data_IF_805535452502
#
_entry.id   IF_805535452502
#
_cell.length_a   1.000
_cell.length_b   1.000
_cell.length_c   1.000
_cell.angle_alpha   90.00
_cell.angle_beta   90.00
_cell.angle_gamma   90.00
#
_symmetry.space_group_name_H-M   'P 1'
#
loop_
_entity.id
_entity.type
_entity.pdbx_description
1 polymer ?
#
# COMPACT_ATOMS: atom_id res chain seq x y z
N UNK A 1 15.78 4.17 -16.99
CA UNK A 1 16.18 5.25 -16.21
C UNK A 1 16.39 6.93 -17.33
N UNK A 2 14.67 7.22 -17.28
CA UNK A 2 14.52 8.19 -18.55
C UNK A 2 14.81 9.48 -17.98
N UNK A 3 15.00 9.75 -16.92
CA UNK A 3 14.94 11.09 -16.26
C UNK A 3 15.60 11.43 -15.13
N UNK A 4 16.57 10.61 -14.43
CA UNK A 4 17.34 10.44 -13.57
C UNK A 4 18.47 9.68 -13.39
N UNK A 5 18.95 9.62 -12.98
CA UNK A 5 20.73 8.66 -13.15
C UNK A 5 20.67 7.65 -12.18
N UNK A 6 21.03 6.74 -12.23
CA UNK A 6 21.05 5.18 -11.05
C UNK A 6 21.67 5.86 -10.32
N UNK A 7 23.18 6.65 -10.65
CA UNK A 7 23.64 7.26 -9.34
C UNK A 7 22.50 8.22 -8.23
N UNK A 8 22.03 8.89 -8.71
CA UNK A 8 20.89 9.56 -7.96
C UNK A 8 20.01 9.19 -7.18
N UNK A 9 19.40 7.91 -8.00
CA UNK A 9 18.30 7.10 -6.94
C UNK A 9 19.56 6.23 -5.87
N UNK A 10 20.42 5.59 -6.18
CA UNK A 10 21.33 4.85 -5.39
C UNK A 10 21.87 5.83 -4.34
N UNK A 11 22.06 7.22 -4.32
CA UNK A 11 22.19 8.37 -3.16
C UNK A 11 21.18 8.40 -2.42
N UNK A 12 19.94 8.68 -3.46
CA UNK A 12 18.17 8.37 -2.15
C UNK A 12 18.07 6.95 -1.18
N UNK A 13 18.47 5.93 -1.82
CA UNK A 13 18.36 4.65 -1.62
C UNK A 13 19.12 4.68 0.03
N UNK A 14 20.40 5.29 -0.27
CA UNK A 14 21.13 4.98 1.08
C UNK A 14 21.06 6.19 2.05
N UNK A 15 20.14 7.28 1.89
CA UNK A 15 19.22 7.77 2.85
C UNK A 15 17.62 7.36 3.27
N UNK A 16 17.98 6.08 3.02
CA UNK A 16 16.23 5.69 3.57
C UNK A 16 16.35 5.51 4.99
N UNK A 17 14.85 6.14 5.69
CA UNK A 17 14.77 6.35 6.56
C UNK A 17 13.93 4.81 7.78
N UNK A 18 13.56 4.27 6.90
CA UNK A 18 12.85 3.13 7.59
C UNK A 18 14.70 2.44 8.04
N UNK A 19 15.04 1.84 7.27
CA UNK A 19 16.49 1.16 7.06
C UNK A 19 17.78 2.28 8.10
N UNK A 20 17.75 3.48 8.23
CA UNK A 20 17.88 3.86 9.62
C UNK A 20 17.68 4.17 10.78
N UNK A 21 16.28 4.34 10.76
CA UNK A 21 16.03 4.02 11.57
C UNK A 21 15.59 2.44 12.36
N UNK A 22 15.92 1.41 11.27
CA UNK A 22 15.76 -0.08 12.17
C UNK A 22 17.70 -0.04 12.79
N UNK A 23 18.37 0.38 12.05
CA UNK A 23 19.61 0.78 12.60
C UNK A 23 19.72 1.45 13.86
N UNK A 24 19.10 2.38 14.38
CA UNK A 24 19.45 2.92 15.33
C UNK A 24 18.74 1.78 16.50
N UNK A 25 17.13 1.57 16.32
CA UNK A 25 16.31 0.73 17.18
C UNK A 25 17.88 -0.87 17.97
N UNK A 26 18.40 -1.21 16.61
CA UNK A 26 18.68 -2.41 16.91
C UNK A 26 20.24 -2.06 18.01
N UNK A 27 20.62 -0.69 17.44
CA UNK A 27 21.82 -0.53 18.07
C UNK A 27 21.45 -0.20 19.30
N UNK A 28 20.27 0.47 19.77
CA UNK A 28 20.07 0.73 21.15
C UNK A 28 19.64 -0.31 22.11
N UNK A 29 18.67 -1.66 21.03
CA UNK A 29 18.71 -2.64 21.48
C UNK A 29 19.11 -4.25 20.47
N UNK A 30 19.78 -4.67 20.91
CA UNK A 30 19.46 -5.86 19.64
C UNK A 30 18.65 -7.02 19.75
N UNK A 31 18.28 -7.38 20.82
CA UNK A 31 17.08 -7.99 20.77
C UNK A 31 15.63 -7.83 20.51
N UNK A 32 15.79 -6.03 19.83
CA UNK A 32 14.52 -5.96 18.83
C UNK A 32 14.89 -6.67 17.36
N UNK A 33 16.24 -7.19 17.15
CA UNK A 33 16.45 -7.21 15.29
C UNK A 33 14.85 -8.74 15.61
N UNK A 34 14.52 -9.50 16.36
CA UNK A 34 13.55 -10.46 16.21
C UNK A 34 11.90 -9.80 15.87
N UNK A 35 11.43 -9.13 16.72
CA UNK A 35 10.30 -8.58 16.48
C UNK A 35 9.99 -7.60 15.33
N UNK A 36 11.23 -6.75 14.91
CA UNK A 36 11.37 -6.71 13.51
C UNK A 36 11.18 -7.62 12.34
N UNK A 37 11.73 -8.83 12.45
CA UNK A 37 11.68 -10.18 11.11
C UNK A 37 9.96 -10.07 11.79
N UNK A 38 9.68 -10.44 12.97
CA UNK A 38 8.16 -10.92 13.13
C UNK A 38 7.18 -10.05 12.45
N UNK A 39 7.62 -8.85 13.13
CA UNK A 39 6.78 -7.40 11.76
C UNK A 39 6.67 -8.07 10.02
N UNK A 40 8.01 -7.98 9.27
CA UNK A 40 8.40 -8.03 8.15
C UNK A 40 7.75 -9.32 7.79
N UNK A 41 7.21 -10.38 8.48
CA UNK A 41 7.09 -11.45 8.16
C UNK A 41 5.30 -11.66 8.59
N UNK A 42 4.67 -11.00 9.15
CA UNK A 42 3.23 -10.26 9.12
C UNK A 42 2.91 -9.98 7.90
N UNK A 43 3.44 -8.31 8.18
CA UNK A 43 3.12 -7.55 7.13
C UNK A 43 2.83 -8.75 5.49
N UNK A 44 4.33 -9.43 5.36
CA UNK A 44 3.86 -10.12 4.39
C UNK A 44 2.65 -10.68 3.61
N UNK A 45 2.99 -11.77 5.15
CA UNK A 45 0.83 -12.95 5.37
C UNK A 45 -0.14 -11.83 4.76
N UNK A 46 -0.49 -10.84 5.64
CA UNK A 46 -1.52 -9.77 5.22
C UNK A 46 -1.12 -9.18 3.85
N UNK A 47 -0.26 -9.09 2.92
CA UNK A 47 -0.59 -8.36 1.41
C UNK A 47 -0.51 -9.72 0.69
N UNK A 48 0.02 -10.52 0.74
CA UNK A 48 -0.53 -12.17 0.31
C UNK A 48 -1.87 -12.41 0.01
N UNK A 49 -2.26 -12.47 1.65
CA UNK A 49 -4.20 -12.63 1.67
C UNK A 49 -4.56 -11.28 1.25
N UNK A 50 -4.36 -10.37 0.94
CA UNK A 50 -5.21 -8.83 0.44
C UNK A 50 -5.06 -9.29 -1.16
N UNK A 51 -4.05 -9.84 -1.52
CA UNK A 51 -3.84 -10.22 -3.26
C UNK A 51 -4.67 -11.02 -3.68
N UNK A 52 -4.67 -12.31 -2.72
CA UNK A 52 -5.65 -13.28 -2.85
C UNK A 52 -7.05 -12.39 -3.12
N UNK A 53 -7.44 -12.13 -1.91
CA UNK A 53 -8.97 -11.34 -1.81
C UNK A 53 -9.32 -10.84 -2.94
N UNK A 54 -7.96 -9.69 -3.20
CA UNK A 54 -8.39 -8.90 -4.62
C UNK A 54 -8.85 -9.62 -6.05
N UNK A 55 -7.82 -10.49 -6.08
CA UNK A 55 -8.15 -11.93 -7.36
C UNK A 55 -9.47 -12.81 -7.54
N UNK A 56 -9.50 -13.38 -6.42
CA UNK A 56 -10.81 -14.20 -5.83
C UNK A 56 -12.17 -13.18 -6.01
N UNK A 57 -12.40 -11.92 -5.46
CA UNK A 57 -13.55 -11.27 -5.75
C UNK A 57 -14.21 -10.89 -6.96
N UNK A 58 -15.29 -11.42 -6.76
CA UNK A 58 -16.32 -11.13 -8.41
C UNK A 58 -15.98 -10.23 -8.77
N UNK A 59 -16.19 -9.89 -9.97
CA UNK A 59 -16.57 -8.67 -10.82
C UNK A 59 -17.80 -8.20 -10.10
N UNK A 60 -18.03 -6.48 -10.13
CA UNK A 60 -19.02 -5.70 -9.66
C UNK A 60 -20.39 -5.99 -10.53
N UNK A 61 -21.49 -6.08 -10.25
CA UNK A 61 -22.56 -6.23 -10.46
C UNK A 61 -22.91 -4.63 -11.79
N UNK A 62 -22.95 -5.30 -13.17
CA UNK A 62 -22.76 -4.08 -14.15
C UNK A 62 -24.43 -3.25 -13.87
N UNK A 63 -24.84 -4.04 -13.22
CA UNK A 63 -25.98 -2.62 -12.89
C UNK A 63 -25.46 -1.73 -12.11
N UNK A 64 -24.42 -1.79 -11.07
CA UNK A 64 -24.24 -0.75 -10.39
C UNK A 64 -23.18 -0.11 -10.79
N UNK A 65 -23.32 0.30 -12.23
CA UNK A 65 -22.07 0.89 -13.17
C UNK A 65 -22.29 2.62 -13.01
N UNK A 66 -23.48 3.18 -13.00
CA UNK A 66 -23.68 4.44 -12.35
C UNK A 66 -24.19 4.52 -10.91
N UNK A 67 -24.07 3.97 -10.04
CA UNK A 67 -24.32 3.89 -8.72
C UNK A 67 -22.75 5.30 -8.67
N UNK A 68 -23.23 6.40 -7.41
CA UNK A 68 -22.77 7.02 -6.76
C UNK A 68 -22.11 8.16 -8.07
N UNK A 69 -22.39 8.71 -9.28
CA UNK A 69 -22.51 9.06 -10.22
C UNK A 69 -23.32 10.79 -9.81
N UNK A 70 -25.02 10.69 -9.31
CA UNK A 70 -24.78 11.71 -8.13
C UNK A 70 -25.08 11.28 -6.94
N UNK A 71 -24.75 12.62 -5.97
CA UNK A 71 -25.23 12.27 -4.54
C UNK A 71 -26.69 11.86 -4.54
N UNK A 72 -27.38 11.42 -3.48
CA UNK A 72 -28.24 11.25 -2.93
C UNK A 72 -29.72 12.13 -2.74
N UNK A 73 -28.97 13.52 -2.56
CA UNK A 73 -29.71 14.41 -2.68
C UNK A 73 -29.82 15.25 -4.02
N UNK A 74 -28.95 15.08 -5.25
CA UNK A 74 -29.73 15.54 -6.30
C UNK A 74 -31.08 14.87 -6.90
N UNK A 75 -31.76 16.08 -6.58
CA UNK A 75 -33.35 16.04 -7.51
C UNK A 75 -33.21 15.58 -8.55
N UNK A 76 -34.06 14.50 -8.95
CA UNK A 76 -34.19 13.94 -9.84
C UNK A 76 -34.98 14.98 -11.19
N UNK A 77 -34.31 15.37 -11.51
CA UNK A 77 -35.11 16.62 -12.63
C UNK A 77 -35.74 15.66 -13.47
N UNK A 78 -37.09 15.33 -13.10
CA UNK A 78 -37.80 15.24 -14.53
C UNK A 78 -37.64 14.99 -15.87
N UNK A 79 -36.67 14.03 -16.32
CA UNK A 79 -36.85 14.17 -17.77
C UNK A 79 -37.90 12.69 -18.24
N UNK A 80 -38.68 13.23 -18.99
CA UNK A 80 -39.92 12.35 -19.51
C UNK A 80 -39.66 12.02 -21.05
#
# INVERSE_FOLDING_TARGET
YSYRTREEVDEWKSRDPILRLREILVADDESVKENLGAMDTEVKALIDEAEKFAEESPYPDPATAEDHVFSANSRKTDHA
#
